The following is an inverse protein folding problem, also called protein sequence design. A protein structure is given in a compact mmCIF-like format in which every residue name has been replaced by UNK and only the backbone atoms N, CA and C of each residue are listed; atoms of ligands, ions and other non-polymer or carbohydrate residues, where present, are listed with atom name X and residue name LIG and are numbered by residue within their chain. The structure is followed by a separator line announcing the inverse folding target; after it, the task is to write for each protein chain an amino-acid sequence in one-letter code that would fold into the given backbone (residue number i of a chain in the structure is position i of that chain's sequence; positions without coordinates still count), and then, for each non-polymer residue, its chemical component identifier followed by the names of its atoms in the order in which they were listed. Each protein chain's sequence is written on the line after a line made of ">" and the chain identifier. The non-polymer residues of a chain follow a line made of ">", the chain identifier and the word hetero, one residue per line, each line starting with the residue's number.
data_IF_520386879984
#
_entry.id   IF_520386879984
#
_cell.length_a   1.000
_cell.length_b   1.000
_cell.length_c   1.000
_cell.angle_alpha   90.00
_cell.angle_beta   90.00
_cell.angle_gamma   90.00
#
_symmetry.space_group_name_H-M   'P 1'
#
loop_
_entity.id
_entity.type
_entity.pdbx_description
1 polymer ?
#
# COMPACT_ATOMS: atom_id res chain seq x y z
N UNK A 1 -19.19 -46.02 29.26
CA UNK A 1 -20.17 -46.08 29.80
C UNK A 1 -21.24 -45.33 30.69
N UNK A 2 -21.30 -44.17 30.19
CA UNK A 2 -21.78 -42.72 29.48
C UNK A 2 -23.22 -42.76 29.20
N UNK A 3 -24.06 -42.03 29.43
CA UNK A 3 -25.27 -41.33 29.23
C UNK A 3 -25.14 -39.94 29.98
N UNK A 4 -25.77 -38.91 29.43
CA UNK A 4 -26.04 -38.13 28.44
C UNK A 4 -25.85 -36.94 27.84
N UNK A 5 -25.80 -36.39 26.73
CA UNK A 5 -26.72 -34.92 25.93
C UNK A 5 -27.70 -34.23 26.48
N UNK A 6 -26.87 -33.02 27.12
CA UNK A 6 -28.23 -31.92 26.60
C UNK A 6 -27.85 -30.50 27.41
N UNK A 7 -27.31 -30.21 26.82
CA UNK A 7 -26.56 -28.54 27.65
C UNK A 7 -25.61 -27.63 26.87
N UNK A 8 -26.29 -27.92 25.38
CA UNK A 8 -25.28 -26.20 24.62
C UNK A 8 -27.07 -25.59 23.75
N UNK A 9 -28.34 -25.59 24.00
CA UNK A 9 -28.76 -24.64 23.95
C UNK A 9 -29.39 -23.65 25.08
N UNK A 10 -29.33 -23.84 26.17
CA UNK A 10 -29.66 -23.07 27.34
C UNK A 10 -28.13 -21.73 27.39
N UNK A 11 -27.21 -21.83 27.26
CA UNK A 11 -26.01 -20.96 27.41
C UNK A 11 -26.76 -20.27 26.27
N UNK A 12 -27.29 -19.69 25.29
CA UNK A 12 -27.24 -18.64 24.45
C UNK A 12 -28.63 -17.51 24.70
N UNK A 13 -29.57 -18.22 25.59
CA UNK A 13 -31.07 -17.70 25.65
C UNK A 13 -30.68 -17.18 26.88
N UNK A 14 -30.19 -17.78 28.13
CA UNK A 14 -29.92 -16.45 29.38
C UNK A 14 -29.18 -15.44 28.67
N UNK A 15 -28.34 -15.58 28.08
CA UNK A 15 -27.29 -14.18 27.70
C UNK A 15 -28.29 -12.86 27.01
N UNK A 16 -29.03 -13.19 26.13
CA UNK A 16 -29.97 -12.17 25.41
C UNK A 16 -31.10 -11.85 26.68
N UNK A 17 -31.99 -12.52 27.88
CA UNK A 17 -32.76 -11.75 28.59
C UNK A 17 -32.38 -10.62 29.73
N UNK A 18 -31.06 -10.69 29.41
CA UNK A 18 -30.45 -9.70 30.36
C UNK A 18 -30.08 -8.46 29.81
N UNK A 19 -30.63 -7.68 28.73
CA UNK A 19 -30.00 -6.60 27.99
C UNK A 19 -31.69 -5.41 28.12
N UNK A 20 -32.49 -6.05 28.19
CA UNK A 20 -33.63 -5.27 28.10
C UNK A 20 -34.54 -4.90 29.37
N UNK A 21 -33.72 -4.87 30.53
CA UNK A 21 -34.42 -4.37 31.59
C UNK A 21 -33.91 -3.06 32.65
N UNK A 22 -32.08 -2.58 31.95
CA UNK A 22 -32.05 -1.33 32.69
C UNK A 22 -31.50 -0.59 31.62
N UNK A 23 -32.16 0.89 31.40
CA UNK A 23 -32.43 2.09 30.88
C UNK A 23 -31.25 2.81 31.78
N UNK A 24 -29.57 2.87 31.22
CA UNK A 24 -28.99 3.70 31.12
C UNK A 24 -27.79 3.58 29.99
N UNK A 25 -27.78 4.40 29.89
CA UNK A 25 -26.15 5.00 28.59
C UNK A 25 -25.24 4.66 29.45
N UNK A 26 -24.29 3.24 29.16
CA UNK A 26 -22.79 3.55 29.32
C UNK A 26 -21.94 3.28 28.51
N UNK A 27 -21.50 4.20 28.02
CA UNK A 27 -20.11 3.98 26.29
C UNK A 27 -19.26 2.89 27.62
N UNK A 28 -18.21 1.93 26.96
CA UNK A 28 -17.43 1.16 26.79
C UNK A 28 -15.82 2.19 26.10
N UNK A 29 -15.14 1.78 27.09
CA UNK A 29 -13.80 2.56 26.77
C UNK A 29 -13.41 2.16 25.48
N UNK A 30 -12.83 2.76 24.41
CA UNK A 30 -12.30 2.48 22.90
C UNK A 30 -11.09 1.66 23.23
N UNK A 31 -10.57 0.83 22.17
CA UNK A 31 -9.69 0.39 22.06
C UNK A 31 -8.66 1.24 21.43
N UNK A 32 -7.25 1.14 20.98
CA UNK A 32 -6.65 2.23 20.01
C UNK A 32 -6.55 1.09 19.28
N UNK A 33 -7.18 1.26 17.77
CA UNK A 33 -6.84 0.47 16.78
C UNK A 33 -6.27 1.56 16.10
N UNK A 34 -5.20 1.36 15.76
CA UNK A 34 -3.97 1.93 15.36
C UNK A 34 -4.33 1.81 13.26
N UNK A 35 -5.46 2.63 12.76
CA UNK A 35 -5.36 3.12 11.60
C UNK A 35 -5.40 4.64 11.34
N UNK A 36 -3.61 4.96 10.99
CA UNK A 36 -3.29 5.82 10.30
C UNK A 36 -4.56 5.94 8.67
N UNK A 37 -5.25 6.87 8.93
CA UNK A 37 -6.04 7.08 7.76
C UNK A 37 -5.27 7.93 6.90
N UNK A 38 -4.97 7.39 6.01
CA UNK A 38 -3.89 8.52 5.09
C UNK A 38 -4.86 9.44 4.56
N UNK A 39 -4.88 10.72 4.63
CA UNK A 39 -5.61 11.24 3.59
C UNK A 39 -5.97 11.43 2.53
N UNK A 40 -6.64 10.62 2.28
CA UNK A 40 -6.71 10.72 1.05
C UNK A 40 -6.89 12.08 -0.26
N UNK A 41 -5.94 12.81 -0.51
CA UNK A 41 -5.86 13.65 -1.59
C UNK A 41 -4.58 12.52 -2.64
N UNK A 42 -5.00 11.85 -3.41
CA UNK A 42 -4.05 11.18 -4.13
C UNK A 42 -4.44 11.89 -5.51
N UNK A 43 -3.16 12.74 -5.89
CA UNK A 43 -3.18 12.79 -7.03
C UNK A 43 -2.51 11.69 -8.20
N UNK A 44 -3.75 11.21 -8.82
CA UNK A 44 -3.26 10.15 -10.06
C UNK A 44 -1.85 10.49 -10.75
N UNK A 45 -0.80 10.02 -11.17
CA UNK A 45 0.00 10.04 -11.78
C UNK A 45 -0.39 9.83 -13.55
N UNK A 46 0.33 10.85 -13.79
CA UNK A 46 0.39 10.98 -15.26
C UNK A 46 0.76 9.80 -15.84
N UNK A 47 0.18 8.29 -16.90
CA UNK A 47 0.65 7.70 -16.79
C UNK A 47 1.02 7.14 -18.89
N UNK A 48 1.98 6.70 -19.41
CA UNK A 48 1.76 6.83 -20.81
C UNK A 48 1.47 5.24 -20.66
N UNK A 49 -0.07 4.93 -21.24
CA UNK A 49 -0.58 3.69 -21.76
C UNK A 49 -0.71 3.38 -23.42
N UNK A 50 0.57 1.86 -23.36
CA UNK A 50 0.86 1.68 -24.90
C UNK A 50 -0.67 0.75 -25.12
N UNK A 51 -0.68 0.75 -26.60
CA UNK A 51 -2.21 0.38 -26.96
C UNK A 51 -2.00 -1.34 -26.88
N UNK A 52 -3.25 -1.98 -26.53
CA UNK A 52 -3.17 -3.46 -26.35
C UNK A 52 -2.56 -4.34 -27.68
N UNK A 53 -1.83 -4.90 -27.15
CA UNK A 53 -1.11 -6.04 -28.35
C UNK A 53 -1.79 -7.42 -28.29
N UNK A 54 -2.39 -7.66 -29.22
CA UNK A 54 -3.36 -9.13 -28.64
C UNK A 54 -2.17 -10.06 -29.58
N UNK A 55 -2.21 -11.15 -28.41
CA UNK A 55 -1.12 -12.47 -29.26
C UNK A 55 -1.94 -13.64 -29.47
N UNK A 56 -1.86 -13.96 -31.19
CA UNK A 56 -2.34 -14.92 -31.15
C UNK A 56 -1.46 -16.11 -31.39
N UNK A 57 -2.08 -17.24 -30.61
CA UNK A 57 -1.47 -18.71 -30.53
C UNK A 57 -1.54 -19.99 -31.53
N UNK A 58 -1.59 -19.50 -32.50
CA UNK A 58 -1.57 -20.88 -33.60
C UNK A 58 -1.02 -20.30 -34.82
N UNK A 59 -1.28 -21.46 -36.03
CA UNK A 59 0.01 -21.01 -36.81
C UNK A 59 -1.56 -20.24 -38.28
N UNK A 60 -0.63 -19.64 -38.99
CA UNK A 60 -1.86 -18.42 -39.51
C UNK A 60 -2.67 -19.22 -40.92
N UNK A 61 -2.58 -20.31 -41.14
CA UNK A 61 -3.37 -21.25 -41.85
C UNK A 61 -4.81 -21.47 -41.61
N UNK A 62 -5.14 -21.04 -40.38
CA UNK A 62 -6.45 -21.20 -40.12
C UNK A 62 -7.59 -20.10 -39.20
N UNK A 63 -8.48 -19.61 -40.25
CA UNK A 63 -8.93 -18.59 -40.14
C UNK A 63 -9.92 -17.90 -38.38
N UNK A 64 -9.24 -18.38 -37.69
CA UNK A 64 -9.96 -18.65 -36.52
C UNK A 64 -9.13 -18.66 -35.33
N UNK A 65 -7.89 -17.65 -35.68
CA UNK A 65 -6.73 -17.13 -34.65
C UNK A 65 -7.26 -16.27 -34.04
N UNK A 66 -8.38 -16.50 -32.69
CA UNK A 66 -8.79 -15.24 -31.86
C UNK A 66 -7.69 -15.01 -30.71
N UNK A 67 -7.60 -14.09 -30.38
CA UNK A 67 -6.48 -13.59 -29.49
C UNK A 67 -6.76 -14.01 -28.24
N UNK A 68 -6.97 -14.68 -27.30
CA UNK A 68 -7.19 -14.91 -25.87
C UNK A 68 -6.59 -14.02 -25.04
N UNK A 69 -5.49 -13.81 -25.35
CA UNK A 69 -4.60 -12.65 -24.50
C UNK A 69 -4.27 -11.81 -25.25
N UNK A 70 -4.18 -10.75 -24.51
CA UNK A 70 -3.75 -9.20 -24.91
C UNK A 70 -2.91 -8.56 -23.86
N UNK A 71 -1.66 -7.40 -24.22
CA UNK A 71 -0.51 -7.34 -23.50
C UNK A 71 -0.81 -5.97 -23.53
N UNK A 72 -1.01 -4.81 -22.51
CA UNK A 72 -0.79 -3.85 -22.09
C UNK A 72 0.33 -3.54 -21.66
N UNK A 73 1.71 -2.15 -22.02
CA UNK A 73 2.63 -1.65 -21.19
C UNK A 73 2.72 -0.57 -20.50
N UNK A 74 2.80 -0.30 -19.72
CA UNK A 74 2.35 1.39 -18.50
C UNK A 74 3.83 1.55 -18.31
N UNK A 75 4.24 3.08 -18.84
CA UNK A 75 5.04 3.38 -18.41
C UNK A 75 4.93 5.05 -17.71
N UNK A 76 5.95 5.19 -16.83
CA UNK A 76 5.80 6.88 -16.36
C UNK A 76 7.15 7.45 -16.97
N UNK A 77 6.32 8.44 -18.09
CA UNK A 77 7.37 9.43 -18.34
C UNK A 77 7.81 11.16 -18.00
N UNK A 78 7.59 11.03 -16.71
CA UNK A 78 7.28 12.28 -15.86
C UNK A 78 8.45 12.16 -14.40
N UNK A 79 8.22 10.67 -13.57
CA UNK A 79 8.66 9.90 -12.68
C UNK A 79 10.05 8.59 -13.28
N UNK A 80 10.51 9.00 -12.12
CA UNK A 80 12.03 8.04 -13.18
C UNK A 80 11.80 6.33 -12.64
N UNK A 81 11.11 5.92 -11.09
CA UNK A 81 10.10 5.03 -10.76
C UNK A 81 9.28 5.31 -9.23
N UNK A 82 8.93 4.65 -9.49
CA UNK A 82 7.64 4.95 -8.56
C UNK A 82 7.59 3.61 -7.09
N UNK A 83 7.03 3.65 -5.89
CA UNK A 83 6.53 2.72 -4.88
C UNK A 83 5.11 2.41 -5.46
N UNK A 84 4.88 1.09 -5.68
CA UNK A 84 3.48 1.07 -6.29
C UNK A 84 2.77 0.81 -5.12
N UNK A 85 1.82 1.54 -4.88
CA UNK A 85 0.16 1.22 -3.39
C UNK A 85 -0.79 0.66 -4.21
N UNK A 86 -1.77 1.21 -5.17
CA UNK A 86 -2.95 0.77 -5.30
C UNK A 86 -3.01 0.75 -7.50
N UNK A 87 -3.20 0.08 -7.82
CA UNK A 87 -3.76 -0.20 -9.59
C UNK A 87 -5.22 -0.12 -9.26
N UNK A 88 -6.04 0.90 -10.34
CA UNK A 88 -7.42 1.01 -10.15
C UNK A 88 -7.35 0.58 -12.29
N UNK A 89 -8.36 0.06 -12.62
CA UNK A 89 -9.57 0.30 -13.64
C UNK A 89 -10.67 -0.45 -13.80
N UNK A 90 -11.65 -0.12 -14.58
CA UNK A 90 -12.31 -1.01 -14.91
C UNK A 90 -12.38 -1.76 -16.32
N UNK A 91 -12.81 -2.97 -15.31
CA UNK A 91 -13.00 -4.50 -16.73
C UNK A 91 -13.73 -3.92 -17.70
N UNK A 92 -13.30 -4.38 -18.54
CA UNK A 92 -13.85 -5.15 -20.00
C UNK A 92 -13.70 -6.18 -20.39
N UNK A 93 -14.27 -7.09 -19.79
CA UNK A 93 -14.57 -8.90 -20.26
C UNK A 93 -13.43 -9.43 -20.69
N UNK A 94 -12.38 -8.89 -19.39
CA UNK A 94 -11.12 -9.51 -18.91
C UNK A 94 -11.57 -10.89 -18.11
N UNK A 95 -11.05 -11.80 -18.03
CA UNK A 95 -11.44 -13.02 -16.74
C UNK A 95 -10.65 -13.43 -16.01
N UNK A 96 -9.03 -13.08 -16.49
CA UNK A 96 -7.72 -13.45 -15.66
C UNK A 96 -6.78 -12.24 -15.96
N UNK A 97 -6.40 -11.37 -15.10
CA UNK A 97 -5.23 -10.94 -15.16
C UNK A 97 -3.84 -11.12 -14.36
N UNK A 98 -2.90 -10.66 -15.15
CA UNK A 98 -1.41 -11.19 -14.47
C UNK A 98 -0.76 -9.94 -14.67
N UNK A 99 0.17 -9.08 -13.75
CA UNK A 99 0.44 -7.93 -13.86
C UNK A 99 1.77 -8.41 -13.27
N UNK A 100 3.20 -7.58 -14.68
CA UNK A 100 4.50 -7.67 -14.54
C UNK A 100 4.76 -6.34 -14.16
N UNK A 101 6.08 -6.04 -13.41
CA UNK A 101 6.50 -4.87 -13.22
C UNK A 101 8.51 -5.35 -13.57
N UNK A 102 8.82 -4.47 -14.15
CA UNK A 102 10.13 -3.45 -14.19
C UNK A 102 10.75 -2.93 -13.20
N UNK A 103 11.54 -3.16 -12.38
CA UNK A 103 12.30 -2.31 -11.33
C UNK A 103 13.79 -2.00 -11.57
N UNK A 104 13.84 -0.82 -11.09
CA UNK A 104 15.12 -0.49 -11.20
C UNK A 104 15.98 -0.19 -9.72
N UNK A 105 17.04 -1.43 -8.88
CA UNK A 105 17.36 -1.34 -7.71
C UNK A 105 18.38 -0.34 -7.87
N UNK A 106 18.50 0.33 -6.66
CA UNK A 106 19.50 1.16 -6.29
C UNK A 106 20.80 0.63 -6.11
N UNK A 107 21.23 -0.69 -5.63
CA UNK A 107 21.98 -1.28 -6.32
C UNK A 107 22.90 -1.87 -7.16
N UNK A 108 22.06 -2.04 -8.09
CA UNK A 108 22.19 -2.07 -9.98
C UNK A 108 22.77 -1.11 -10.40
N UNK A 109 24.38 -0.76 -10.32
CA UNK A 109 24.77 0.54 -11.18
C UNK A 109 24.91 0.14 -12.51
N UNK A 110 24.22 -0.93 -12.89
CA UNK A 110 24.63 -1.03 -14.71
C UNK A 110 23.56 -0.37 -15.45
N UNK A 111 24.10 0.03 -16.47
CA UNK A 111 22.54 0.30 -17.48
C UNK A 111 22.44 -1.55 -18.20
N UNK A 112 22.14 -2.38 -17.54
CA UNK A 112 21.55 -3.49 -18.19
C UNK A 112 20.09 -4.01 -18.50
N UNK A 113 19.87 -4.71 -19.51
CA UNK A 113 18.08 -4.20 -19.63
C UNK A 113 17.27 -5.16 -18.48
N UNK A 114 16.32 -4.12 -17.94
CA UNK A 114 15.36 -4.21 -16.92
C UNK A 114 14.58 -5.42 -16.84
N UNK A 115 14.55 -6.47 -16.24
CA UNK A 115 13.99 -7.86 -16.20
C UNK A 115 12.45 -7.68 -15.75
N UNK A 116 11.82 -8.12 -16.49
CA UNK A 116 9.63 -8.79 -15.95
C UNK A 116 10.16 -9.55 -14.95
N UNK A 117 9.54 -8.90 -14.28
CA UNK A 117 9.20 -9.61 -12.55
C UNK A 117 7.48 -9.77 -12.75
N UNK A 118 6.96 -10.87 -12.41
CA UNK A 118 5.10 -11.11 -12.29
C UNK A 118 5.19 -10.85 -10.58
N UNK A 119 4.50 -10.09 -10.37
CA UNK A 119 3.98 -9.41 -9.08
C UNK A 119 2.34 -9.78 -8.91
N UNK A 120 1.95 -10.26 -9.79
CA UNK A 120 0.29 -10.49 -9.35
C UNK A 120 -0.14 -11.59 -10.50
N UNK A 121 -0.65 -12.84 -10.24
CA UNK A 121 -0.44 -13.61 -11.29
C UNK A 121 -1.87 -14.35 -11.36
N UNK A 122 -2.24 -14.29 -12.64
CA UNK A 122 -4.22 -15.08 -13.02
C UNK A 122 -4.75 -14.71 -11.91
N UNK A 123 -4.86 -13.01 -11.64
CA UNK A 123 -5.97 -12.67 -10.78
C UNK A 123 -7.41 -13.23 -11.38
N UNK A 124 -8.53 -13.29 -11.04
CA UNK A 124 -9.69 -13.93 -11.59
C UNK A 124 -10.33 -12.49 -11.15
N UNK A 125 -10.98 -12.04 -12.30
CA UNK A 125 -11.81 -10.38 -12.87
C UNK A 125 -13.15 -10.91 -12.75
N UNK A 126 -13.53 -12.32 -13.86
CA UNK A 126 -14.79 -12.68 -13.96
C UNK A 126 -14.96 -13.84 -13.27
N UNK A 127 -16.19 -14.12 -12.42
CA UNK A 127 -16.25 -15.13 -11.15
C UNK A 127 -16.32 -16.71 -12.39
N UNK A 128 -16.93 -16.54 -13.37
CA UNK A 128 -17.28 -17.29 -14.82
C UNK A 128 -16.99 -16.95 -16.27
N UNK A 129 -15.54 -17.07 -17.01
CA UNK A 129 -15.02 -15.99 -18.50
C UNK A 129 -16.00 -16.09 -18.94
N UNK A 130 -17.51 -17.36 -19.00
CA UNK A 130 -18.44 -17.33 -20.61
C UNK A 130 -19.41 -16.48 -19.72
N UNK A 131 -19.84 -16.13 -18.35
CA UNK A 131 -20.84 -14.88 -18.03
C UNK A 131 -20.40 -13.07 -18.13
N UNK A 132 -21.13 -12.50 -18.28
CA UNK A 132 -21.16 -10.91 -17.91
C UNK A 132 -20.34 -10.59 -16.71
N UNK A 133 -20.76 -11.64 -15.28
CA UNK A 133 -20.13 -10.98 -14.32
C UNK A 133 -19.17 -10.31 -14.08
N UNK A 134 -18.97 -9.42 -13.47
CA UNK A 134 -17.83 -8.93 -13.12
C UNK A 134 -16.68 -8.32 -15.16
N UNK A 135 -17.83 -8.11 -15.57
CA UNK A 135 -16.91 -7.81 -17.09
C UNK A 135 -16.84 -6.10 -16.82
N UNK A 136 -17.61 -5.22 -16.64
CA UNK A 136 -17.57 -3.71 -16.17
C UNK A 136 -17.18 -3.14 -14.62
N UNK A 137 -16.72 -3.89 -13.43
CA UNK A 137 -16.23 -3.73 -12.59
C UNK A 137 -15.41 -3.01 -12.26
N UNK A 138 -15.44 -2.19 -11.29
CA UNK A 138 -13.97 -1.23 -11.14
C UNK A 138 -13.34 -2.28 -10.22
N UNK A 139 -12.04 -2.11 -10.29
CA UNK A 139 -11.27 -3.12 -9.40
C UNK A 139 -10.14 -2.65 -9.24
N UNK A 140 -9.85 -2.79 -7.90
CA UNK A 140 -8.83 -1.94 -7.26
C UNK A 140 -7.69 -3.20 -6.60
N UNK A 141 -6.57 -3.07 -7.14
CA UNK A 141 -5.37 -4.06 -6.51
C UNK A 141 -4.43 -3.19 -5.43
N UNK A 142 -4.40 -3.68 -4.86
CA UNK A 142 -3.29 -3.09 -3.41
C UNK A 142 -2.34 -3.73 -3.58
N UNK A 143 -1.09 -3.47 -2.67
CA UNK A 143 0.20 -3.51 -2.56
C UNK A 143 0.15 -4.79 -2.18
N UNK A 144 -0.85 -5.20 -1.03
CA UNK A 144 -0.59 -6.24 -0.16
C UNK A 144 -0.87 -8.01 -1.37
N UNK A 145 -1.75 -7.33 -2.12
CA UNK A 145 -2.30 -9.06 -2.89
C UNK A 145 -1.00 -9.11 -3.89
N UNK A 146 0.02 -8.27 -3.69
CA UNK A 146 1.34 -8.63 -5.02
C UNK A 146 2.02 -9.12 -4.20
N UNK A 147 2.91 -10.43 -4.72
CA UNK A 147 3.92 -10.90 -4.73
C UNK A 147 5.31 -10.28 -4.77
N UNK A 148 6.04 -10.18 -3.39
CA UNK A 148 7.05 -9.33 -3.64
C UNK A 148 7.39 -8.08 -3.40
N UNK A 149 8.78 -7.39 -3.01
CA UNK A 149 8.67 -5.95 -3.62
C UNK A 149 7.98 -5.22 -4.48
N UNK A 150 7.60 -4.35 -4.61
CA UNK A 150 6.79 -3.50 -5.86
C UNK A 150 6.99 -2.12 -5.68
N UNK A 151 8.30 -1.66 -5.00
CA UNK A 151 9.01 -0.21 -5.29
C UNK A 151 9.98 -0.18 -6.46
N UNK A 152 10.46 0.76 -6.39
CA UNK A 152 11.19 1.65 -7.76
C UNK A 152 10.58 0.77 -8.95
N UNK A 153 8.86 0.86 -8.97
CA UNK A 153 8.97 0.07 -10.40
C UNK A 153 9.01 1.73 -11.43
N UNK A 154 9.20 0.47 -12.65
CA UNK A 154 9.42 1.57 -13.71
C UNK A 154 8.56 1.24 -15.06
N UNK A 155 8.21 0.71 -14.55
CA UNK A 155 6.86 -0.02 -15.99
C UNK A 155 6.09 -1.19 -15.54
N UNK A 156 4.93 -1.52 -16.08
CA UNK A 156 3.93 -2.17 -15.22
C UNK A 156 3.45 -2.56 -16.63
N UNK A 157 3.33 -3.90 -16.83
CA UNK A 157 3.01 -4.78 -17.79
C UNK A 157 1.66 -5.62 -17.06
N UNK A 158 0.61 -5.48 -18.20
CA UNK A 158 -0.77 -6.09 -18.00
C UNK A 158 -1.05 -7.50 -18.55
N UNK A 159 -1.40 -8.53 -18.44
CA UNK A 159 -1.54 -9.82 -19.27
C UNK A 159 -2.99 -10.33 -19.02
N UNK A 160 -3.61 -9.65 -20.11
CA UNK A 160 -5.18 -9.89 -20.33
C UNK A 160 -5.55 -11.35 -20.79
N UNK A 161 -6.15 -11.91 -19.94
CA UNK A 161 -6.80 -13.61 -20.63
C UNK A 161 -8.20 -13.48 -20.83
N UNK A 162 -8.43 -13.46 -21.34
CA UNK A 162 -9.85 -14.23 -22.26
C UNK A 162 -10.06 -15.51 -22.58
N UNK A 163 -10.18 -16.86 -21.83
CA UNK A 163 -10.71 -18.23 -22.40
C UNK A 163 -11.87 -18.28 -23.23
N UNK A 164 -12.86 -17.60 -23.11
CA UNK A 164 -14.09 -17.86 -23.59
C UNK A 164 -14.37 -16.98 -25.10
N UNK A 165 -14.63 -18.09 -25.73
CA UNK A 165 -15.18 -17.45 -26.97
C UNK A 165 -15.33 -16.73 -27.17
N UNK A 166 -16.66 -16.28 -26.70
CA UNK A 166 -17.86 -15.55 -27.09
C UNK A 166 -17.35 -13.75 -26.77
N UNK A 167 -16.01 -13.77 -26.11
CA UNK A 167 -15.64 -12.04 -25.85
C UNK A 167 -14.85 -11.34 -26.89
N UNK A 168 -14.95 -11.55 -28.06
CA UNK A 168 -13.80 -11.18 -29.37
C UNK A 168 -13.06 -9.44 -28.68
N UNK A 169 -13.63 -9.20 -28.23
CA UNK A 169 -12.60 -7.83 -27.45
C UNK A 169 -13.21 -7.67 -26.25
N UNK A 170 -11.91 -7.81 -25.53
CA UNK A 170 -12.23 -7.81 -24.31
C UNK A 170 -10.51 -6.71 -23.92
N UNK A 171 -10.78 -6.19 -22.64
CA UNK A 171 -9.56 -4.94 -22.41
C UNK A 171 -10.00 -4.78 -21.05
N UNK A 172 -9.12 -3.63 -20.40
CA UNK A 172 -9.41 -2.73 -19.28
C UNK A 172 -9.07 -1.59 -19.39
N UNK A 173 -10.23 -0.55 -18.70
CA UNK A 173 -10.30 0.49 -19.22
C UNK A 173 -9.28 1.59 -18.08
N UNK A 174 -9.73 3.03 -18.42
CA UNK A 174 -9.69 3.86 -17.23
C UNK A 174 -8.62 3.00 -15.40
N UNK A 175 -7.39 3.13 -16.34
CA UNK A 175 -6.09 2.78 -15.74
C UNK A 175 -5.35 4.16 -14.80
N UNK A 176 -5.61 3.76 -13.49
CA UNK A 176 -4.81 4.70 -12.79
C UNK A 176 -4.16 3.90 -11.64
N UNK A 177 -2.34 4.55 -11.57
CA UNK A 177 -1.56 4.03 -10.84
C UNK A 177 -1.44 4.74 -9.69
N UNK A 178 -1.82 4.66 -8.87
CA UNK A 178 -0.95 5.50 -7.68
C UNK A 178 0.27 5.08 -6.98
N UNK A 179 0.91 6.22 -6.69
CA UNK A 179 2.16 5.65 -5.72
C UNK A 179 1.54 5.46 -4.01
N UNK A 180 2.83 4.77 -3.34
CA UNK A 180 2.74 4.89 -1.87
C UNK A 180 3.58 6.68 -1.94
N UNK A 181 2.34 7.09 -0.59
CA UNK A 181 3.21 8.49 -0.50
C UNK A 181 4.25 7.90 0.48
N UNK A 182 5.34 7.89 0.03
CA UNK A 182 6.51 8.29 0.84
C UNK A 182 6.29 9.45 0.84
N UNK A 183 5.51 10.11 1.82
CA UNK A 183 6.03 11.48 2.91
C UNK A 183 7.48 11.15 3.16
N UNK A 184 8.58 11.85 2.56
CA UNK A 184 9.83 11.85 3.18
C UNK A 184 9.83 11.56 4.39
N UNK A 185 10.71 11.14 5.19
CA UNK A 185 11.21 10.60 6.77
C UNK A 185 10.54 12.51 7.52
N UNK A 186 10.67 13.07 6.86
CA UNK A 186 10.94 14.65 7.57
C UNK A 186 9.97 14.78 7.52
N UNK A 187 8.26 13.83 7.44
CA UNK A 187 7.26 14.95 8.65
C UNK A 187 6.32 13.87 9.31
N UNK A 188 7.77 13.57 10.27
CA UNK A 188 7.05 13.09 11.98
C UNK A 188 6.61 14.06 12.30
N UNK A 189 6.29 15.25 12.01
CA UNK A 189 5.61 16.64 12.40
C UNK A 189 4.15 16.64 12.14
N UNK A 190 3.17 15.86 13.06
CA UNK A 190 1.82 16.45 12.57
C UNK A 190 1.44 17.95 12.40
N UNK A 191 0.79 18.14 11.68
CA UNK A 191 0.26 19.99 10.80
C UNK A 191 -0.12 21.06 11.84
N UNK A 192 -0.37 20.58 12.84
CA UNK A 192 -0.20 21.27 14.23
C UNK A 192 1.21 22.30 14.56
N UNK A 193 2.18 21.05 14.30
CA UNK A 193 3.91 22.19 13.67
C UNK A 193 4.44 22.48 12.99
N UNK A 194 3.45 22.72 11.93
CA UNK A 194 3.54 23.33 10.56
C UNK A 194 3.33 24.83 10.92
N UNK A 195 3.12 26.01 11.64
CA UNK A 195 3.47 27.17 11.87
C UNK A 195 2.45 27.60 13.39
N UNK A 196 3.11 28.82 13.59
CA UNK A 196 3.46 29.87 13.08
C UNK A 196 4.65 30.56 13.45
N UNK A 197 5.67 31.48 12.92
CA UNK A 197 6.00 32.35 13.03
C UNK A 197 5.50 33.96 12.89
N UNK A 198 4.62 33.91 14.05
CA UNK A 198 3.87 35.91 13.50
C UNK A 198 4.87 36.78 13.12
N UNK A 199 5.15 37.20 11.94
CA UNK A 199 5.69 38.73 11.80
C UNK A 199 5.66 39.16 12.80
N UNK A 200 6.81 39.99 13.41
CA UNK A 200 7.09 41.60 13.57
C UNK A 200 8.32 41.94 12.71
N UNK A 201 7.61 43.10 12.35
CA UNK A 201 9.29 44.20 11.73
C UNK A 201 8.77 45.47 12.81
N UNK A 202 9.91 45.89 13.69
CA UNK A 202 10.12 47.16 14.08
C UNK A 202 11.33 47.54 14.60
N UNK A 203 12.05 47.98 13.90
CA UNK A 203 13.29 48.50 15.23
C UNK A 203 13.21 49.23 16.24
N UNK A 204 13.71 49.00 17.48
CA UNK A 204 14.24 50.01 17.88
C UNK A 204 14.62 49.28 19.40
N UNK A 205 16.00 49.72 19.93
CA UNK A 205 16.29 49.81 21.40
C UNK A 205 15.32 49.86 22.69
N UNK A 206 15.54 48.51 23.80
CA UNK A 206 15.76 48.78 24.91
C UNK A 206 15.25 47.44 25.82
N UNK A 207 15.96 47.06 26.79
CA UNK A 207 16.22 45.94 27.44
C UNK A 207 14.93 45.60 28.11
N UNK A 208 14.46 44.80 27.99
CA UNK A 208 12.88 44.46 28.83
C UNK A 208 12.84 42.79 28.41
N UNK A 209 13.06 41.89 29.76
CA UNK A 209 12.95 40.61 29.83
C UNK A 209 12.23 39.87 28.89
N UNK A 210 12.37 38.45 28.38
CA UNK A 210 11.48 38.12 27.94
C UNK A 210 10.14 37.60 28.26
N UNK A 211 8.82 38.01 27.95
CA UNK A 211 7.40 37.64 28.38
C UNK A 211 7.47 36.40 28.92
N UNK A 212 7.24 36.36 30.50
CA UNK A 212 7.25 35.16 31.01
C UNK A 212 6.24 33.95 30.43
N UNK A 213 5.44 34.65 30.16
CA UNK A 213 3.83 33.85 29.57
C UNK A 213 4.69 33.36 27.98
N UNK A 214 5.30 33.74 27.36
CA UNK A 214 5.73 33.27 25.91
C UNK A 214 6.89 31.86 26.31
N UNK A 215 8.01 32.34 26.85
CA UNK A 215 8.80 31.42 27.71
C UNK A 215 8.29 30.22 28.34
N UNK A 216 6.93 30.68 29.28
CA UNK A 216 6.47 29.40 29.61
C UNK A 216 5.53 28.61 28.97
N UNK A 217 4.97 29.34 27.59
CA UNK A 217 4.42 28.34 26.28
C UNK A 217 5.46 27.71 25.72
N UNK A 218 6.89 28.11 25.43
CA UNK A 218 7.99 27.38 24.48
C UNK A 218 8.42 25.80 25.68
N UNK A 219 8.96 26.17 27.22
CA UNK A 219 9.10 25.28 27.74
C UNK A 219 7.64 24.25 27.78
N UNK A 220 6.48 24.51 28.12
CA UNK A 220 5.01 23.82 28.39
C UNK A 220 5.11 23.07 27.12
N UNK A 221 5.25 23.40 25.40
CA UNK A 221 5.41 22.86 24.50
C UNK A 221 6.40 21.67 24.48
N UNK A 222 8.00 22.02 25.25
CA UNK A 222 8.99 21.13 25.06
C UNK A 222 8.47 20.33 26.46
N UNK A 223 7.98 20.47 26.46
CA UNK A 223 7.38 19.64 28.27
C UNK A 223 6.42 18.18 27.85
N UNK A 224 5.59 18.85 26.55
CA UNK A 224 4.41 17.99 26.02
C UNK A 224 5.39 17.24 25.36
N UNK A 225 6.09 17.59 24.26
CA UNK A 225 6.98 16.73 23.64
C UNK A 225 7.61 15.93 24.17
N UNK A 226 8.32 15.55 24.96
CA UNK A 226 9.05 14.86 26.01
C UNK A 226 8.01 13.96 27.05
N UNK A 227 6.92 14.64 27.28
CA UNK A 227 6.00 13.10 27.28
C UNK A 227 5.13 12.42 26.44
N UNK A 228 5.12 13.07 25.20
CA UNK A 228 4.94 12.25 24.39
C UNK A 228 5.81 11.16 23.84
N UNK A 229 7.22 11.32 23.92
CA UNK A 229 7.85 10.94 23.57
C UNK A 229 8.27 9.52 24.66
N UNK A 230 8.23 9.92 25.73
CA UNK A 230 7.99 9.17 26.91
C UNK A 230 6.72 8.08 26.23
N UNK A 231 5.70 8.71 26.77
CA UNK A 231 4.30 7.86 26.34
C UNK A 231 4.44 7.04 25.55
N UNK A 232 4.83 7.35 24.27
CA UNK A 232 5.54 6.42 23.24
C UNK A 232 6.28 5.43 22.90
N UNK A 233 7.35 5.92 24.11
CA UNK A 233 8.37 4.82 24.40
C UNK A 233 7.90 3.52 24.33
N UNK A 234 7.99 2.32 23.68
CA UNK A 234 8.16 1.09 23.71
C UNK A 234 8.86 0.70 24.47
N UNK A 235 9.20 -0.57 24.67
CA UNK A 235 9.98 -1.20 25.63
C UNK A 235 11.38 -2.10 25.28
N UNK A 236 11.71 -1.28 23.80
CA UNK A 236 12.15 -2.30 23.17
C UNK A 236 13.61 -0.93 23.38
N UNK A 237 14.79 -2.06 24.57
CA UNK A 237 15.95 -1.50 24.76
C UNK A 237 17.00 -1.34 23.76
N UNK A 238 17.04 0.10 23.82
CA UNK A 238 18.17 0.64 22.87
C UNK A 238 19.12 -0.78 23.03
N UNK A 239 19.24 -1.63 21.43
CA UNK A 239 20.25 -2.96 22.16
C UNK A 239 21.55 -2.36 21.81
N UNK A 240 22.32 -2.90 22.84
CA UNK A 240 23.93 -2.78 22.75
C UNK A 240 24.26 -3.76 21.71
N UNK A 241 24.97 -3.38 20.87
CA UNK A 241 25.40 -4.08 19.21
C UNK A 241 26.11 -5.03 20.18
N UNK A 242 25.39 -6.37 20.44
CA UNK A 242 26.71 -7.63 20.61
C UNK A 242 26.97 -8.01 18.99
N UNK A 243 28.45 -7.72 18.92
CA UNK A 243 28.96 -8.50 17.68
C UNK A 243 29.25 -9.48 17.84
N UNK A 244 28.22 -10.51 17.46
CA UNK A 244 28.94 -11.79 17.14
C UNK A 244 30.37 -12.11 16.58
N UNK A 245 31.19 -12.19 17.21
CA UNK A 245 32.39 -12.47 17.54
C UNK A 245 32.74 -13.37 15.39
N UNK A 246 32.08 -13.22 14.69
CA UNK A 246 32.82 -13.94 13.81
C UNK A 246 33.56 -13.32 12.40
N UNK A 247 35.21 -12.50 12.87
CA UNK A 247 35.88 -12.32 11.91
C UNK A 247 36.52 -13.45 12.00
N UNK A 248 36.80 -14.73 11.64
CA UNK A 248 37.81 -15.36 10.92
C UNK A 248 38.58 -14.82 9.57
N UNK A 249 39.17 -14.19 10.04
CA UNK A 249 40.78 -13.64 9.29
C UNK A 249 41.52 -14.85 8.84
N UNK A 250 40.76 -15.43 7.77
CA UNK A 250 41.81 -16.39 7.15
C UNK A 250 43.08 -15.98 6.22
N UNK A 251 43.98 -15.78 7.24
CA UNK A 251 45.42 -15.51 6.86
C UNK A 251 45.67 -17.12 6.21
N UNK A 252 46.08 -16.05 5.07
CA UNK A 252 47.03 -16.80 3.84
C UNK A 252 48.37 -17.36 4.54
N UNK A 253 48.68 -18.23 4.84
CA UNK A 253 49.80 -18.93 4.68
C UNK A 253 50.38 -18.89 3.30
N UNK A 254 51.78 -17.94 3.28
CA UNK A 254 52.37 -18.34 2.35
C UNK A 254 53.25 -19.34 2.74
N UNK A 255 53.83 -20.46 2.19
CA UNK A 255 54.74 -21.25 1.66
C UNK A 255 54.51 -21.92 0.32
#
# INVERSE_FOLDING_TARGET
>A
MDQPHENSTIFYLVRLRAKIVTGKNWQLPGQPGTQGACIMSQESLVCNIKAPVLLQVGDMKTELARPGVAVIDVTFPQVKHIDLHVIQFKNYYTAFLTVRIQQRKPAEVGEGPLKWRTCLRNYRLMPNPHTEEGSHDYVSLYRHQMIGDVNHVTSVRFILRQPSPAWLQFNIEEIQINPCDQSSPQKLLPIWLSTPSTKEQTSSLHHELPDPNEVSKEVQQMWVLTEMIRANQTSSRIGRFDVDGCYDINLLSYT
#
